data_IF_798057983292
#
_entry.id   IF_798057983292
#
_cell.length_a   1.000
_cell.length_b   1.000
_cell.length_c   1.000
_cell.angle_alpha   90.00
_cell.angle_beta   90.00
_cell.angle_gamma   90.00
#
_symmetry.space_group_name_H-M   'P 1'
#
loop_
_entity.id
_entity.type
_entity.pdbx_description
1 polymer ?
#
# COMPACT_ATOMS: atom_id res chain seq x y z
N UNK A 1 20.10 -1.05 -5.69
CA UNK A 1 19.08 -0.12 -5.45
C UNK A 1 18.07 -0.91 -4.88
N UNK A 2 17.73 -0.42 -3.86
CA UNK A 2 15.87 -1.68 -3.71
C UNK A 2 15.01 -0.21 -3.44
N UNK A 3 14.13 0.39 -4.29
CA UNK A 3 13.46 1.32 -4.34
C UNK A 3 11.97 0.60 -3.89
N UNK A 4 11.57 1.18 -2.84
CA UNK A 4 10.06 0.51 -2.16
C UNK A 4 9.25 0.92 -1.86
N UNK A 5 8.49 -0.17 -1.76
CA UNK A 5 6.58 -0.02 -1.99
C UNK A 5 6.59 -0.34 -0.79
N UNK A 6 6.23 0.28 0.29
CA UNK A 6 6.43 -0.52 1.89
C UNK A 6 4.85 0.03 2.95
N UNK A 7 3.77 0.29 1.74
CA UNK A 7 2.35 0.35 2.20
C UNK A 7 1.18 0.34 1.15
N UNK A 8 1.48 -1.27 0.54
CA UNK A 8 -0.23 -1.41 -0.06
C UNK A 8 -1.16 -1.76 0.88
N UNK A 9 -1.47 -0.77 1.29
CA UNK A 9 -2.56 -0.70 2.42
C UNK A 9 -4.15 -1.49 1.42
N UNK A 10 -3.62 -2.23 0.60
CA UNK A 10 -5.02 -2.95 -0.53
C UNK A 10 -5.66 -4.10 0.40
N UNK A 11 -5.71 -4.27 1.97
CA UNK A 11 -6.30 -5.06 2.65
C UNK A 11 -7.76 -4.98 2.45
N UNK A 12 -9.40 -5.74 2.25
CA UNK A 12 -10.03 -5.94 2.52
C UNK A 12 -10.35 -4.90 3.25
N UNK A 13 -10.25 -4.84 4.82
CA UNK A 13 -10.42 -3.82 5.96
C UNK A 13 -10.58 -2.74 5.30
N UNK A 14 -9.79 -2.06 4.88
CA UNK A 14 -8.81 -0.57 4.87
C UNK A 14 -9.70 -0.39 3.04
N UNK A 15 -10.24 -1.07 2.16
CA UNK A 15 -10.78 -0.96 1.27
C UNK A 15 -12.28 -0.28 1.45
N UNK A 16 -12.67 -1.32 2.42
CA UNK A 16 -14.09 -1.11 2.86
C UNK A 16 -13.95 0.12 3.90
N UNK A 17 -13.42 0.50 4.69
CA UNK A 17 -13.21 1.98 5.24
C UNK A 17 -12.81 3.04 4.50
N UNK A 18 -12.08 2.63 3.42
CA UNK A 18 -11.92 3.86 2.42
C UNK A 18 -13.59 4.33 1.76
N UNK A 19 -14.55 3.46 1.51
CA UNK A 19 -15.65 3.67 0.75
C UNK A 19 -15.36 3.20 -0.90
N UNK A 20 -14.57 3.74 -0.63
CA UNK A 20 -13.61 3.60 -2.55
C UNK A 20 -14.41 1.93 -3.07
N UNK A 21 -14.34 1.87 -4.19
CA UNK A 21 -14.60 0.97 -5.51
C UNK A 21 -13.66 0.70 -6.24
N UNK A 22 -12.83 -0.88 -7.20
CA UNK A 22 -11.86 -0.80 -7.82
C UNK A 22 -11.92 -1.52 -9.23
N UNK A 23 -13.82 -1.77 -9.52
CA UNK A 23 -13.51 -2.43 -10.88
C UNK A 23 -14.65 -3.60 -10.71
N UNK A 24 -14.26 -4.20 -9.63
CA UNK A 24 -14.86 -5.59 -8.88
C UNK A 24 -15.99 -5.89 -9.22
N UNK A 25 -16.50 -5.21 -9.48
CA UNK A 25 -18.52 -5.10 -10.06
C UNK A 25 -19.40 -5.33 -8.64
N UNK A 26 -20.59 -6.10 -9.06
CA UNK A 26 -21.30 -6.19 -7.56
C UNK A 26 -20.31 -7.43 -6.70
N UNK A 27 -19.50 -8.27 -7.00
CA UNK A 27 -18.89 -8.93 -6.30
C UNK A 27 -18.20 -8.56 -5.52
N UNK A 28 -17.45 -7.20 -5.82
CA UNK A 28 -16.81 -6.71 -4.64
C UNK A 28 -17.64 -5.59 -4.15
N UNK A 29 -18.85 -4.72 -4.06
CA UNK A 29 -19.82 -4.06 -3.66
C UNK A 29 -20.12 -5.06 -3.02
N UNK A 30 -20.87 -6.26 -3.00
CA UNK A 30 -21.16 -7.19 -1.73
C UNK A 30 -20.01 -7.17 -0.49
N UNK A 31 -18.89 -7.84 -1.05
CA UNK A 31 -18.09 -8.17 -0.31
C UNK A 31 -17.72 -7.37 0.97
N UNK A 32 -16.74 -6.33 0.03
CA UNK A 32 -16.47 -4.61 0.49
C UNK A 32 -17.51 -4.34 1.68
N UNK A 33 -18.67 -4.35 0.82
CA UNK A 33 -20.18 -4.10 2.16
C UNK A 33 -20.43 -4.92 3.06
N UNK A 34 -20.30 -6.24 3.32
CA UNK A 34 -20.55 -6.55 4.28
C UNK A 34 -19.11 -6.60 5.30
N UNK A 35 -18.33 -6.29 5.17
CA UNK A 35 -17.01 -5.64 5.84
C UNK A 35 -17.18 -4.21 6.55
N UNK A 36 -17.71 -3.28 5.71
CA UNK A 36 -18.17 -1.88 5.95
C UNK A 36 -19.35 -1.91 7.04
N UNK A 37 -20.23 -3.03 7.56
CA UNK A 37 -21.50 -2.67 8.18
C UNK A 37 -20.37 -2.91 9.33
N UNK A 38 -19.47 -3.17 10.34
CA UNK A 38 -18.12 -3.22 10.97
C UNK A 38 -17.64 -1.72 11.62
N UNK A 39 -17.90 -0.49 11.23
CA UNK A 39 -18.21 0.52 11.17
C UNK A 39 -19.15 1.56 11.44
N UNK A 40 -20.13 1.39 12.22
CA UNK A 40 -21.02 2.32 12.62
C UNK A 40 -21.41 3.55 12.27
N UNK A 41 -19.78 4.34 12.60
CA UNK A 41 -20.35 5.83 12.31
C UNK A 41 -19.03 5.94 10.91
N UNK A 42 -19.16 5.42 10.05
CA UNK A 42 -18.69 5.04 8.79
C UNK A 42 -20.11 5.57 7.73
N UNK A 43 -20.01 7.45 7.49
CA UNK A 43 -21.06 7.95 6.73
C UNK A 43 -20.53 7.44 5.30
N UNK A 44 -21.59 6.86 4.43
CA UNK A 44 -21.94 6.81 3.15
C UNK A 44 -21.12 8.10 2.58
N UNK A 45 -19.57 7.94 2.02
CA UNK A 45 -19.04 9.02 1.35
C UNK A 45 -19.50 8.58 -0.15
N UNK A 46 -19.41 9.99 -1.46
CA UNK A 46 -19.55 9.67 -2.48
C UNK A 46 -18.24 8.63 -3.23
N UNK A 47 -17.77 7.38 -3.36
CA UNK A 47 -16.57 6.87 -4.20
C UNK A 47 -15.62 7.34 -4.99
N UNK A 48 -16.24 7.84 -6.44
CA UNK A 48 -15.67 9.20 -6.74
C UNK A 48 -15.52 10.09 -6.49
N UNK A 49 -16.20 10.82 -5.46
CA UNK A 49 -15.42 11.72 -4.91
C UNK A 49 -14.01 11.44 -4.05
N UNK A 50 -14.47 10.89 -2.81
CA UNK A 50 -13.09 10.55 -1.95
C UNK A 50 -11.64 10.04 -2.64
N UNK A 51 -11.71 9.57 -4.10
CA UNK A 51 -11.07 9.17 -5.20
C UNK A 51 -10.14 10.37 -5.59
N UNK A 52 -11.08 11.36 -6.53
CA UNK A 52 -10.56 12.14 -6.99
C UNK A 52 -9.71 13.42 -5.79
N UNK A 53 -10.21 13.37 -3.66
CA UNK A 53 -9.48 13.62 -2.92
C UNK A 53 -8.36 13.25 -2.66
N UNK A 54 -7.77 11.75 -3.25
CA UNK A 54 -6.78 11.02 -3.07
C UNK A 54 -6.84 10.19 -1.47
N UNK A 55 -8.71 10.32 -1.20
CA UNK A 55 -8.84 9.22 -0.49
C UNK A 55 -9.01 7.66 -0.10
N UNK A 56 -8.86 7.36 -1.63
CA UNK A 56 -8.80 6.15 -1.96
C UNK A 56 -7.68 5.32 -2.20
N UNK A 57 -7.05 4.03 -0.94
CA UNK A 57 -6.12 3.88 -1.82
C UNK A 57 -5.84 3.41 -3.30
N UNK A 58 -4.48 3.41 -3.67
CA UNK A 58 -4.17 3.18 -4.92
C UNK A 58 -4.30 1.85 -5.21
N UNK A 59 -4.36 0.93 -6.49
CA UNK A 59 -4.35 -0.41 -7.16
C UNK A 59 -3.11 -1.28 -6.81
N UNK A 60 -1.76 -1.98 -6.87
CA UNK A 60 -0.77 -2.90 -6.87
C UNK A 60 -0.49 -1.81 -8.83
N UNK A 61 -1.25 -1.85 -9.93
CA UNK A 61 -1.35 -1.35 -10.97
C UNK A 61 -0.79 0.04 -10.86
N UNK A 62 -2.02 0.45 -10.41
CA UNK A 62 -2.00 2.25 -10.74
C UNK A 62 -0.26 2.65 -9.64
N UNK A 63 0.13 2.07 -8.77
CA UNK A 63 1.57 2.67 -7.70
C UNK A 63 2.52 1.76 -9.35
N UNK A 64 2.40 0.56 -9.96
CA UNK A 64 3.05 0.02 -10.83
C UNK A 64 3.32 1.32 -11.55
N UNK A 65 2.47 2.00 -12.77
CA UNK A 65 2.13 2.61 -13.70
C UNK A 65 2.47 3.98 -13.10
N UNK A 66 2.67 4.59 -11.92
CA UNK A 66 2.88 5.51 -11.49
C UNK A 66 4.72 5.79 -11.19
N UNK A 67 5.33 3.94 -10.68
CA UNK A 67 6.83 3.98 -10.94
C UNK A 67 7.21 4.43 -11.90
N UNK A 68 6.93 4.00 -12.78
CA UNK A 68 7.38 4.11 -14.39
C UNK A 68 7.20 5.53 -14.74
N UNK A 69 6.05 6.50 -14.46
CA UNK A 69 5.94 7.81 -14.78
C UNK A 69 7.53 8.66 -13.86
N UNK A 70 7.55 8.45 -12.60
CA UNK A 70 8.81 8.33 -12.15
C UNK A 70 10.23 8.32 -12.57
N UNK A 71 10.42 7.28 -13.81
CA UNK A 71 10.93 6.98 -14.18
C UNK A 71 11.96 5.49 -13.64
N UNK A 72 11.33 4.97 -12.86
CA UNK A 72 12.27 3.89 -11.98
C UNK A 72 11.73 2.91 -13.33
N UNK A 73 13.07 1.94 -13.81
CA UNK A 73 13.11 0.80 -14.44
C UNK A 73 12.57 -0.22 -14.26
N UNK A 74 12.18 -1.65 -14.53
CA UNK A 74 11.75 -2.53 -14.45
C UNK A 74 13.11 -3.54 -13.69
N UNK A 75 14.28 -2.73 -13.43
CA UNK A 75 15.49 -3.89 -13.22
C UNK A 75 14.82 -3.60 -11.62
N UNK A 76 14.29 -2.66 -10.92
CA UNK A 76 14.19 -1.95 -9.86
C UNK A 76 13.52 -2.93 -8.90
N UNK A 77 14.41 -3.79 -7.49
CA UNK A 77 13.64 -4.40 -6.49
C UNK A 77 12.95 -3.76 -5.92
N UNK A 78 11.40 -4.26 -5.67
CA UNK A 78 10.27 -3.66 -4.91
C UNK A 78 10.03 -4.76 -3.51
N UNK A 79 9.78 -4.22 -2.27
CA UNK A 79 9.47 -5.01 -1.68
C UNK A 79 7.97 -4.16 -1.36
N UNK A 80 7.00 -5.13 -1.37
CA UNK A 80 5.93 -5.13 -1.44
C UNK A 80 5.69 -5.76 0.68
N UNK A 81 5.46 -4.23 1.32
CA UNK A 81 4.59 -4.27 3.00
C UNK A 81 3.35 -4.18 3.24
N UNK A 82 2.63 -5.46 3.14
CA UNK A 82 1.10 -5.43 2.74
C UNK A 82 0.87 -6.82 4.01
N UNK A 83 -0.51 -6.82 4.54
CA UNK A 83 -0.70 -8.01 4.80
C UNK A 83 -1.57 -8.78 3.47
N UNK A 84 -2.65 -9.30 3.96
CA UNK A 84 -3.92 -10.13 2.95
C UNK A 84 -4.31 -8.84 1.82
N UNK A 85 -3.76 -8.71 0.82
CA UNK A 85 -3.86 -8.14 -0.31
C UNK A 85 -5.41 -8.69 -1.33
N UNK A 86 -6.49 -8.00 -1.61
CA UNK A 86 -7.52 -7.77 -1.50
C UNK A 86 -8.01 -8.16 -3.31
N UNK A 87 -8.02 -9.65 -3.42
CA UNK A 87 -7.78 -10.19 -4.57
C UNK A 87 -6.43 -10.80 -4.99
N UNK A 88 -5.87 -10.86 -3.83
CA UNK A 88 -4.30 -11.18 -3.88
C UNK A 88 -3.32 -11.50 -4.90
N UNK A 89 -3.04 -12.41 -5.45
CA UNK A 89 -1.84 -12.92 -6.57
C UNK A 89 -1.93 -12.06 -7.97
N UNK A 90 -3.87 -11.80 -7.86
CA UNK A 90 -4.21 -11.34 -9.35
C UNK A 90 -4.00 -9.59 -9.60
N UNK A 91 -4.48 -9.53 -8.30
CA UNK A 91 -4.14 -7.80 -8.11
C UNK A 91 -2.65 -7.41 -8.15
N UNK A 92 -1.58 -7.82 -7.97
CA UNK A 92 -0.42 -8.01 -7.89
C UNK A 92 -0.08 -8.43 -9.52
N UNK A 93 -0.24 -9.43 -10.15
CA UNK A 93 -0.21 -9.44 -11.44
C UNK A 93 0.66 -8.54 -12.18
N UNK A 94 -0.33 -7.09 -12.30
CA UNK A 94 0.00 -6.06 -13.10
C UNK A 94 1.63 -5.49 -12.59
N UNK A 95 1.50 -5.25 -11.15
CA UNK A 95 2.78 -4.68 -10.81
C UNK A 95 3.72 -5.38 -10.72
N UNK A 96 3.74 -6.60 -10.49
CA UNK A 96 4.66 -8.03 -11.56
C UNK A 96 5.11 -7.71 -12.68
N UNK A 97 4.36 -7.77 -13.38
CA UNK A 97 4.69 -7.39 -14.57
C UNK A 97 5.54 -5.94 -15.24
N UNK A 98 4.76 -4.88 -14.55
CA UNK A 98 5.82 -3.98 -14.76
C UNK A 98 7.35 -3.92 -13.45
N UNK A 99 7.62 -4.55 -12.62
CA UNK A 99 8.34 -4.46 -12.35
C UNK A 99 8.70 -6.45 -11.42
N UNK A 100 9.43 -6.99 -11.89
CA UNK A 100 9.43 -8.51 -12.21
C UNK A 100 9.81 -8.83 -10.43
N UNK A 101 11.45 -7.99 -10.20
CA UNK A 101 12.03 -8.27 -8.88
C UNK A 101 10.96 -8.03 -7.77
N UNK A 102 10.15 -8.55 -7.63
CA UNK A 102 8.88 -7.95 -6.74
C UNK A 102 9.06 -9.04 -5.43
N UNK A 103 9.37 -8.59 -4.25
CA UNK A 103 9.59 -9.35 -2.92
C UNK A 103 8.85 -9.66 -1.69
N UNK A 104 8.11 -10.28 -0.81
CA UNK A 104 7.84 -10.63 0.46
C UNK A 104 8.35 -10.50 1.01
N UNK A 105 7.84 -10.40 3.14
CA UNK A 105 8.21 -10.87 3.63
C UNK A 105 8.73 -12.56 3.63
N UNK A 106 8.16 -13.27 3.09
CA UNK A 106 8.03 -14.60 2.55
C UNK A 106 9.04 -14.82 1.45
N UNK A 107 9.17 -13.93 0.91
CA UNK A 107 10.81 -14.14 -0.07
C UNK A 107 11.53 -13.28 0.45
N UNK A 108 12.03 -12.49 1.29
CA UNK A 108 13.10 -12.45 1.52
C UNK A 108 13.94 -12.83 3.09
N UNK A 109 12.97 -13.84 4.00
CA UNK A 109 13.50 -14.46 4.90
C UNK A 109 12.31 -15.95 4.83
N UNK A 110 12.87 -17.19 5.68
CA UNK A 110 12.71 -18.44 5.62
C UNK A 110 11.45 -18.57 6.75
N UNK A 111 10.44 -19.48 6.18
CA UNK A 111 9.75 -19.76 7.11
C UNK A 111 10.17 -19.88 8.48
N UNK A 112 11.15 -20.55 8.66
CA UNK A 112 12.10 -20.23 10.64
C UNK A 112 11.88 -19.05 10.76
N UNK A 113 12.74 -18.34 9.94
CA UNK A 113 13.13 -17.15 10.56
C UNK A 113 11.49 -16.37 10.66
N UNK A 114 10.74 -16.41 10.31
CA UNK A 114 9.04 -15.84 10.78
C UNK A 114 8.19 -16.22 11.34
N UNK A 115 8.72 -17.56 11.93
CA UNK A 115 8.14 -18.06 12.91
C UNK A 115 7.75 -17.56 14.34
N UNK A 116 8.82 -17.20 14.85
CA UNK A 116 9.03 -16.33 16.13
C UNK A 116 7.76 -15.31 16.14
N UNK A 117 7.87 -14.83 14.89
CA UNK A 117 6.75 -13.40 14.44
C UNK A 117 5.69 -13.54 13.84
N UNK A 118 5.09 -14.62 13.50
CA UNK A 118 3.95 -14.78 12.52
C UNK A 118 2.70 -14.85 13.97
N UNK A 119 3.08 -15.25 14.96
CA UNK A 119 2.24 -14.90 16.01
C UNK A 119 1.28 -13.68 16.19
N UNK A 120 2.55 -12.54 15.85
CA UNK A 120 2.10 -11.30 16.33
C UNK A 120 2.12 -10.05 15.35
N UNK A 121 0.71 -9.52 15.17
CA UNK A 121 0.46 -9.17 13.60
C UNK A 121 1.67 -7.49 14.23
N UNK A 122 1.97 -7.00 15.05
CA UNK A 122 2.54 -6.02 15.51
C UNK A 122 4.26 -6.56 15.23
N UNK A 123 4.79 -7.72 15.43
CA UNK A 123 6.07 -8.21 15.09
C UNK A 123 6.57 -8.51 13.83
N UNK A 124 5.51 -8.79 12.84
CA UNK A 124 5.18 -8.88 11.40
C UNK A 124 5.53 -7.43 11.33
N UNK A 125 4.69 -6.37 11.32
CA UNK A 125 4.78 -4.89 10.68
C UNK A 125 5.97 -4.68 11.87
N UNK A 126 6.77 -4.58 12.39
CA UNK A 126 8.49 -4.16 12.77
C UNK A 126 9.57 -4.78 11.45
N UNK A 127 8.64 -5.73 10.96
CA UNK A 127 9.71 -6.34 9.69
C UNK A 127 9.68 -5.54 8.62
N UNK A 128 8.52 -5.04 8.42
CA UNK A 128 8.06 -4.65 7.60
C UNK A 128 8.85 -2.88 7.73
N UNK A 129 8.51 -2.12 9.15
CA UNK A 129 9.22 -1.32 9.26
C UNK A 129 10.71 -1.02 8.61
N UNK A 130 11.81 -2.54 9.25
CA UNK A 130 13.35 -2.31 9.23
C UNK A 130 13.41 -2.64 7.67
N UNK A 131 13.07 -3.11 6.82
CA UNK A 131 13.07 -3.05 5.38
C UNK A 131 12.54 -1.65 5.05
N UNK A 132 11.67 -0.84 5.57
CA UNK A 132 11.44 0.01 4.73
C UNK A 132 11.90 1.44 5.31
N UNK A 133 12.94 1.04 6.71
CA UNK A 133 13.76 2.08 7.06
C UNK A 133 15.17 2.18 6.72
N UNK A 134 15.37 0.70 5.83
CA UNK A 134 17.07 0.76 5.21
C UNK A 134 16.54 0.77 3.40
N UNK A 135 15.73 0.95 2.86
CA UNK A 135 15.34 1.10 1.60
C UNK A 135 15.62 2.73 1.26
N UNK A 136 16.07 2.73 -0.53
CA UNK A 136 16.25 4.21 -0.80
C UNK A 136 15.09 4.97 -1.11
N UNK A 137 14.55 4.34 -1.16
CA UNK A 137 12.50 5.32 -1.23
C UNK A 137 11.63 4.06 -0.58
N UNK A 138 10.80 5.00 -0.59
CA UNK A 138 9.24 4.40 0.08
C UNK A 138 8.39 5.71 -0.36
N UNK A 139 7.19 4.96 -0.93
CA UNK A 139 5.90 4.70 -1.43
C UNK A 139 4.72 4.18 -0.71
N UNK A 140 3.83 5.35 -0.19
CA UNK A 140 2.90 4.89 0.41
C UNK A 140 1.53 5.23 0.04
N UNK A 141 0.00 4.65 0.12
CA UNK A 141 -0.82 5.10 -0.61
C UNK A 141 -2.17 5.21 0.93
N UNK A 142 -1.38 5.43 1.90
CA UNK A 142 -2.38 5.86 2.79
C UNK A 142 -1.45 6.83 4.17
N UNK A 143 -1.92 7.97 4.92
CA UNK A 143 -1.27 8.45 5.64
C UNK A 143 -1.24 7.58 7.28
N UNK A 144 -0.96 6.26 7.06
CA UNK A 144 -1.11 5.65 7.76
C UNK A 144 0.12 5.94 9.57
N UNK A 145 -0.14 5.21 10.26
CA UNK A 145 1.30 5.22 11.84
C UNK A 145 2.64 5.19 11.05
N UNK A 146 2.28 3.79 10.49
CA UNK A 146 3.96 3.54 9.64
C UNK A 146 4.25 4.86 9.14
N UNK A 147 3.85 5.70 7.96
CA UNK A 147 3.94 6.68 6.94
C UNK A 147 4.46 7.74 7.82
N UNK A 148 3.66 8.14 8.82
CA UNK A 148 4.04 9.09 9.74
C UNK A 148 5.70 8.63 10.66
N UNK A 149 5.74 7.57 11.13
CA UNK A 149 7.02 7.43 11.85
C UNK A 149 8.07 7.44 11.06
N UNK A 150 8.17 6.91 9.36
CA UNK A 150 8.80 6.66 8.32
C UNK A 150 9.57 8.20 8.10
N UNK A 151 8.34 8.81 8.38
CA UNK A 151 8.22 10.62 7.79
C UNK A 151 9.30 11.19 8.91
N UNK A 152 8.94 11.23 10.04
CA UNK A 152 10.03 11.88 10.76
C UNK A 152 11.34 11.20 11.32
N UNK A 153 11.48 10.17 10.51
CA UNK A 153 13.07 9.04 10.72
C UNK A 153 14.20 9.43 9.44
N UNK A 154 12.96 9.53 8.41
CA UNK A 154 14.06 9.58 7.27
C UNK A 154 13.66 11.00 6.39
N UNK A 155 14.99 11.71 6.52
CA UNK A 155 15.22 12.76 5.72
C UNK A 155 15.46 12.66 3.96
N UNK A 156 15.54 11.20 3.70
CA UNK A 156 15.72 10.83 2.41
C UNK A 156 14.16 10.90 1.12
N UNK A 157 14.49 10.96 -0.25
CA UNK A 157 12.91 10.97 -0.92
C UNK A 157 11.59 10.11 -0.21
N UNK A 158 11.07 10.75 0.62
CA UNK A 158 9.99 10.05 0.96
C UNK A 158 8.93 10.40 -0.08
N UNK A 159 8.33 9.67 -1.11
CA UNK A 159 7.53 9.83 -1.67
C UNK A 159 5.90 9.50 -1.10
N UNK A 160 5.71 10.23 -0.63
CA UNK A 160 4.17 10.55 0.40
C UNK A 160 3.05 10.82 -0.68
N UNK A 161 2.63 9.55 -1.54
CA UNK A 161 1.46 9.85 -2.12
C UNK A 161 0.45 9.96 -1.67
N UNK A 162 0.19 11.26 -0.94
CA UNK A 162 -0.85 11.63 -0.61
C UNK A 162 -1.73 12.18 -1.56
N UNK A 163 -2.59 11.80 -2.16
CA UNK A 163 -3.07 12.12 -3.24
C UNK A 163 -4.35 13.22 -2.46
N UNK A 164 -4.50 13.79 -1.40
CA UNK A 164 -4.57 14.74 -0.91
C UNK A 164 -4.09 15.65 -0.17
N UNK A 165 -4.03 16.73 -1.00
CA UNK A 165 -2.71 17.63 -0.32
C UNK A 165 -3.77 17.77 1.27
N UNK A 166 -2.59 17.77 2.65
CA UNK A 166 -2.57 18.22 3.68
C UNK A 166 -1.91 18.72 3.98
N UNK A 167 -1.63 20.10 4.60
CA UNK A 167 -0.36 21.20 4.73
C UNK A 167 0.53 20.54 5.35
N UNK A 168 1.82 20.89 4.18
CA UNK A 168 3.20 20.84 4.58
C UNK A 168 3.99 19.37 3.76
N UNK A 169 3.50 18.90 3.06
CA UNK A 169 4.44 18.07 1.88
C UNK A 169 4.54 18.37 0.80
N UNK A 170 5.30 18.67 -0.22
CA UNK A 170 5.23 18.96 -1.63
C UNK A 170 4.24 17.63 -2.23
N UNK A 171 3.11 17.94 -2.84
CA UNK A 171 2.28 17.20 -3.72
C UNK A 171 3.22 16.87 -4.54
N UNK A 172 3.06 15.71 -5.62
CA UNK A 172 3.08 14.87 -6.97
C UNK A 172 1.66 14.87 -7.53
N UNK A 173 1.30 15.47 -7.90
CA UNK A 173 0.03 15.82 -8.98
C UNK A 173 0.63 15.10 -9.85
N UNK A 174 -0.55 13.87 -10.07
CA UNK A 174 -0.60 13.34 -11.41
C UNK A 174 -2.11 14.16 -12.35
#
# INVERSE_FOLDING_TARGET
MLSMFCDARFEPDMLAFSGCYYGGGEKEKRELGVIRKRWKTLHASNPEKERRHGRCPLTPEEVGLMLRALGYRNNVHIYVASGDIYGGAKTLAPLKALFPNLHTKETVASKDELAPFSKYSSRMAALDFIVCDGSDAFVTNNNGNMAKILAGRRYNLILLISLGCHHGFPCIGI
#
